data_IF_877993455898
#
_entry.id   IF_877993455898
#
_cell.length_a   1.000
_cell.length_b   1.000
_cell.length_c   1.000
_cell.angle_alpha   90.00
_cell.angle_beta   90.00
_cell.angle_gamma   90.00
#
_symmetry.space_group_name_H-M   'P 1'
#
loop_
_entity.id
_entity.type
_entity.pdbx_description
1 polymer ?
#
# COMPACT_ATOMS: atom_id res chain seq x y z
N UNK A 1 12.85 -2.37 -22.62
CA UNK A 1 11.76 -2.30 -21.61
C UNK A 1 12.48 -1.87 -20.91
N UNK A 2 12.47 -0.67 -20.52
CA UNK A 2 13.38 0.69 -19.34
C UNK A 2 13.06 -0.23 -18.16
N UNK A 3 13.86 0.05 -17.28
CA UNK A 3 14.28 -0.57 -16.20
C UNK A 3 13.78 0.37 -14.97
N UNK A 4 13.51 -0.10 -13.41
CA UNK A 4 13.37 0.78 -12.16
C UNK A 4 13.94 1.94 -11.89
N UNK A 5 15.35 1.68 -12.47
CA UNK A 5 16.20 2.29 -11.70
C UNK A 5 16.20 3.85 -12.09
N UNK A 6 15.69 4.47 -12.83
CA UNK A 6 15.52 5.75 -13.19
C UNK A 6 14.33 6.21 -12.06
N UNK A 7 13.18 5.36 -11.89
CA UNK A 7 12.11 5.79 -10.88
C UNK A 7 12.55 5.58 -9.31
N UNK A 8 13.70 4.52 -9.27
CA UNK A 8 14.00 4.56 -7.99
C UNK A 8 15.00 5.26 -7.50
N UNK A 9 15.18 6.17 -8.56
CA UNK A 9 16.26 7.55 -8.22
C UNK A 9 15.54 8.93 -7.86
N UNK A 10 14.43 8.98 -8.47
CA UNK A 10 14.14 10.35 -8.61
C UNK A 10 12.45 10.41 -7.67
N UNK A 11 11.80 9.00 -7.69
CA UNK A 11 10.39 9.04 -7.24
C UNK A 11 10.85 9.47 -5.40
N UNK A 12 10.06 9.60 -4.64
CA UNK A 12 10.12 10.10 -3.41
C UNK A 12 9.08 8.78 -2.56
N UNK A 13 7.75 9.03 -3.26
CA UNK A 13 6.90 7.62 -3.06
C UNK A 13 6.43 6.93 -4.06
N UNK A 14 6.75 5.40 -3.78
CA UNK A 14 6.17 4.30 -4.81
C UNK A 14 5.02 3.45 -3.91
N UNK A 15 3.59 3.56 -4.63
CA UNK A 15 2.95 2.92 -4.23
C UNK A 15 2.77 1.41 -4.88
N UNK A 16 2.68 0.07 -4.49
CA UNK A 16 2.64 -0.68 -4.86
C UNK A 16 0.89 -0.93 -5.01
N UNK A 17 0.43 -1.36 -5.77
CA UNK A 17 -0.52 -1.16 -6.41
C UNK A 17 -1.70 -3.15 -6.98
N UNK A 18 -2.73 -3.59 -6.86
CA UNK A 18 -2.86 -4.60 -7.50
C UNK A 18 -3.89 -5.90 -6.48
N UNK A 19 -4.38 -7.04 -7.88
CA UNK A 19 -5.08 -7.98 -6.72
C UNK A 19 -4.30 -8.83 -5.56
N UNK A 20 -5.61 -9.17 -4.65
CA UNK A 20 -4.69 -10.68 -3.93
C UNK A 20 -3.91 -11.57 -4.30
N UNK A 21 -2.81 -11.59 -3.63
CA UNK A 21 -1.78 -12.99 -4.21
C UNK A 21 -0.72 -12.65 -4.99
N UNK A 22 -0.87 -11.94 -5.46
CA UNK A 22 0.53 -11.18 -6.93
C UNK A 22 1.52 -11.03 -6.31
N UNK A 23 1.86 -10.43 -5.49
CA UNK A 23 3.19 -10.54 -4.83
C UNK A 23 3.62 -9.29 -4.57
N UNK A 24 2.60 -8.52 -4.44
CA UNK A 24 2.35 -6.80 -3.82
C UNK A 24 3.90 -6.47 -2.62
N UNK A 25 3.35 -6.99 -1.55
CA UNK A 25 4.39 -7.25 -0.41
C UNK A 25 5.40 -7.30 -1.01
N UNK A 26 5.93 -8.66 -1.72
CA UNK A 26 7.06 -9.09 -1.52
C UNK A 26 7.38 -7.99 -2.61
N UNK A 27 7.32 -7.46 -3.95
CA UNK A 27 7.79 -6.35 -4.82
C UNK A 27 7.92 -5.10 -4.04
N UNK A 28 7.12 -4.43 -2.68
CA UNK A 28 7.45 -3.30 -2.47
C UNK A 28 8.79 -3.69 -1.54
N UNK A 29 8.99 -4.32 -0.94
CA UNK A 29 9.71 -4.82 0.02
C UNK A 29 11.28 -5.31 -1.38
N UNK A 30 11.08 -5.75 -2.35
CA UNK A 30 12.34 -6.01 -3.07
C UNK A 30 12.89 -4.30 -3.77
N UNK A 31 11.92 -3.56 -4.27
CA UNK A 31 11.76 -1.80 -4.62
C UNK A 31 12.74 -1.59 -3.30
N UNK A 32 11.79 -1.38 -2.15
CA UNK A 32 12.84 -0.57 -1.19
C UNK A 32 13.97 -1.28 -0.75
N UNK A 33 14.56 -2.70 -0.72
CA UNK A 33 15.61 -3.23 -0.54
C UNK A 33 16.61 -2.82 -1.73
N UNK A 34 16.32 -2.44 -3.29
CA UNK A 34 17.22 -1.78 -4.03
C UNK A 34 17.47 -0.23 -3.98
N UNK A 35 16.41 0.27 -3.64
CA UNK A 35 16.47 1.52 -3.40
C UNK A 35 17.85 2.00 -2.30
N UNK A 36 17.49 1.16 -0.95
CA UNK A 36 18.51 1.30 0.07
C UNK A 36 19.65 1.20 -0.45
N UNK A 37 20.43 -0.61 -0.96
CA UNK A 37 21.48 -0.94 -2.38
C UNK A 37 21.59 0.42 -2.82
N UNK A 38 20.98 1.26 -3.35
CA UNK A 38 21.61 2.33 -4.32
C UNK A 38 21.97 4.00 -3.13
N UNK A 39 21.83 3.66 -2.23
CA UNK A 39 22.28 5.02 -1.21
C UNK A 39 21.42 5.73 -0.47
N UNK A 40 20.07 5.11 -1.06
CA UNK A 40 18.99 6.20 -0.29
C UNK A 40 18.46 5.39 0.87
N UNK A 41 18.24 6.77 1.82
CA UNK A 41 17.44 6.35 3.28
C UNK A 41 16.37 6.12 2.79
N UNK A 42 15.38 4.74 2.78
CA UNK A 42 14.32 3.88 2.46
C UNK A 42 13.60 3.56 3.46
N UNK A 43 12.30 3.88 3.82
CA UNK A 43 11.25 3.31 4.55
C UNK A 43 10.04 2.41 3.43
N UNK A 44 9.71 1.11 4.30
CA UNK A 44 8.91 0.96 3.22
C UNK A 44 7.45 0.20 4.51
N UNK A 45 6.58 0.49 3.80
CA UNK A 45 5.28 0.70 4.89
C UNK A 45 4.17 -0.16 4.29
N UNK A 46 3.29 -0.83 5.37
CA UNK A 46 2.28 -1.68 4.79
C UNK A 46 1.15 -2.16 5.54
N UNK A 47 0.07 -1.80 4.74
CA UNK A 47 -1.20 -2.02 5.71
C UNK A 47 -1.56 -3.29 6.05
N UNK A 48 -1.38 -4.31 5.09
CA UNK A 48 -1.24 -5.59 5.68
C UNK A 48 -0.90 -6.07 6.52
N UNK A 49 -1.82 -6.86 8.02
CA UNK A 49 -1.83 -7.23 8.38
C UNK A 49 -0.99 -8.18 8.34
N UNK A 50 -0.63 -9.09 8.12
CA UNK A 50 -0.29 -10.59 7.57
C UNK A 50 1.44 -10.21 7.76
N UNK A 51 2.25 -10.96 8.54
CA UNK A 51 3.51 -10.69 8.91
C UNK A 51 4.36 -11.06 7.56
N UNK A 52 4.11 -10.99 6.18
CA UNK A 52 4.65 -11.25 5.19
C UNK A 52 6.02 -9.79 5.13
N UNK A 53 5.39 -9.28 5.13
CA UNK A 53 6.64 -8.00 4.86
C UNK A 53 7.64 -8.48 6.29
N UNK A 54 7.19 -8.30 7.35
CA UNK A 54 8.51 -8.58 7.91
C UNK A 54 9.38 -10.23 8.07
N UNK A 55 8.53 -11.14 8.23
CA UNK A 55 9.31 -12.25 7.72
C UNK A 55 10.37 -12.23 6.43
N UNK A 56 9.89 -11.65 5.43
CA UNK A 56 10.75 -11.40 4.14
C UNK A 56 12.19 -10.31 4.42
N UNK A 57 12.36 -9.60 5.69
CA UNK A 57 13.23 -8.42 5.94
C UNK A 57 13.79 -8.96 7.04
N UNK A 58 13.63 -10.34 7.78
CA UNK A 58 13.67 -10.68 8.68
C UNK A 58 13.41 -10.35 10.40
N UNK A 59 12.59 -9.44 10.33
CA UNK A 59 12.18 -8.73 11.71
C UNK A 59 10.70 -9.56 12.59
N UNK A 60 11.37 -9.82 13.57
CA UNK A 60 10.25 -10.38 14.53
C UNK A 60 8.75 -10.04 14.58
N UNK A 61 8.86 -8.58 14.87
CA UNK A 61 7.41 -8.17 14.92
C UNK A 61 7.50 -6.73 14.38
N UNK A 62 6.27 -6.33 13.97
CA UNK A 62 6.25 -4.51 14.15
C UNK A 62 5.51 -4.07 15.54
N UNK A 63 5.54 -2.65 15.75
CA UNK A 63 5.79 -2.01 16.73
C UNK A 63 4.93 -0.87 16.10
N UNK A 64 4.82 -1.00 15.31
CA UNK A 64 3.83 0.17 14.82
C UNK A 64 4.68 1.56 14.63
N UNK A 65 5.50 1.69 14.95
CA UNK A 65 6.84 2.55 14.57
C UNK A 65 7.85 2.07 13.66
N UNK A 66 8.75 2.98 12.68
CA UNK A 66 9.34 2.56 11.73
C UNK A 66 10.92 1.80 12.32
N UNK A 67 10.88 0.37 12.21
CA UNK A 67 11.97 -0.55 12.31
C UNK A 67 13.00 -0.20 11.59
N UNK A 68 14.13 0.02 11.80
CA UNK A 68 15.56 -0.22 11.08
C UNK A 68 16.19 -1.56 11.38
N UNK A 69 16.24 -2.24 9.83
CA UNK A 69 16.56 -3.63 9.01
C UNK A 69 18.03 -3.40 9.94
N UNK A 70 18.57 -4.49 10.23
CA UNK A 70 19.76 -4.53 10.88
C UNK A 70 20.87 -5.09 9.97
N UNK A 71 21.85 -3.63 10.35
CA UNK A 71 22.95 -3.55 9.72
C UNK A 71 23.88 -4.66 9.03
N UNK A 72 23.92 -5.65 9.87
CA UNK A 72 24.86 -7.23 9.22
C UNK A 72 23.81 -8.05 8.40
N UNK A 73 22.70 -8.08 8.52
CA UNK A 73 21.82 -8.63 7.67
C UNK A 73 21.73 -8.23 6.27
N UNK A 74 21.72 -6.58 6.49
CA UNK A 74 21.65 -6.03 4.46
C UNK A 74 23.08 -6.41 4.57
N UNK A 75 24.40 -5.71 4.93
CA UNK A 75 25.42 -6.43 4.51
C UNK A 75 25.68 -7.84 3.83
N UNK A 76 25.03 -8.77 4.66
CA UNK A 76 24.99 -10.49 3.89
C UNK A 76 24.24 -10.46 2.80
N UNK A 77 23.31 -9.53 2.57
CA UNK A 77 22.19 -9.66 1.42
C UNK A 77 22.98 -8.27 0.58
N UNK A 78 24.30 -8.27 0.38
CA UNK A 78 25.11 -7.39 -0.20
C UNK A 78 24.84 -5.72 -0.61
N UNK A 79 24.50 -5.48 0.78
CA UNK A 79 24.12 -4.19 0.50
C UNK A 79 25.64 -3.27 1.43
N UNK A 80 25.41 -1.97 1.01
CA UNK A 80 26.96 -1.15 1.76
C UNK A 80 26.75 -1.30 3.69
N UNK A 81 27.67 -1.02 4.58
CA UNK A 81 27.78 -1.03 5.91
C UNK A 81 26.17 -0.03 6.18
N UNK A 82 26.58 1.09 5.43
CA UNK A 82 26.02 2.55 5.42
C UNK A 82 24.44 2.44 4.75
N UNK A 83 24.13 1.77 4.59
CA UNK A 83 22.64 1.12 3.95
C UNK A 83 21.67 1.39 4.64
N UNK A 84 20.66 2.16 4.41
CA UNK A 84 19.46 2.26 5.57
C UNK A 84 18.00 1.91 4.49
N UNK A 85 17.98 0.92 5.72
CA UNK A 85 16.19 0.76 5.41
C UNK A 85 15.86 0.05 6.32
N UNK A 86 14.18 1.01 6.22
CA UNK A 86 13.18 1.03 7.61
C UNK A 86 12.29 -0.29 7.26
N UNK A 87 11.57 -0.57 8.02
CA UNK A 87 10.16 -1.22 7.68
C UNK A 87 9.17 -1.01 8.93
N UNK A 88 7.88 -0.87 8.50
CA UNK A 88 6.76 -0.47 9.36
C UNK A 88 5.75 -1.25 8.82
N UNK A 89 4.41 -1.49 10.04
CA UNK A 89 2.92 -1.35 9.73
C UNK A 89 2.51 -0.73 10.47
N UNK A 90 1.33 -0.32 9.36
CA UNK A 90 0.22 0.60 10.04
C UNK A 90 -0.11 0.38 11.36
N UNK A 91 -0.08 0.80 12.21
CA UNK A 91 -1.49 0.55 13.36
C UNK A 91 -1.92 2.28 12.94
N UNK A 92 -3.23 1.83 12.66
CA UNK A 92 -4.39 2.67 12.53
C UNK A 92 -4.65 3.55 13.94
N UNK A 93 -4.74 2.89 14.85
CA UNK A 93 -4.72 3.96 16.20
C UNK A 93 -3.81 4.78 16.55
N UNK A 94 -2.67 4.20 16.55
CA UNK A 94 -1.10 5.25 17.01
C UNK A 94 -1.22 6.22 16.29
N UNK A 95 -1.45 5.70 14.54
CA UNK A 95 -1.04 6.97 14.00
C UNK A 95 -2.56 8.21 13.88
N UNK A 96 -3.99 7.48 14.48
CA UNK A 96 -5.23 8.69 15.08
C UNK A 96 -4.68 9.33 15.97
N UNK A 97 -4.08 8.88 17.04
CA UNK A 97 -3.69 9.16 18.27
C UNK A 97 -2.29 10.13 18.29
N UNK A 98 -1.59 9.77 17.47
CA UNK A 98 -0.72 10.99 17.06
C UNK A 98 -1.17 11.97 16.80
N UNK A 99 -1.80 11.92 15.77
CA UNK A 99 -2.23 12.82 14.28
C UNK A 99 -3.21 14.21 15.31
N UNK A 100 -4.53 13.65 16.31
CA UNK A 100 -5.00 14.18 17.44
C UNK A 100 -3.73 14.72 18.42
N UNK A 101 -2.84 14.14 18.79
CA UNK A 101 -2.02 15.30 19.74
C UNK A 101 -0.84 16.02 18.71
N UNK A 102 -0.91 15.71 17.65
CA UNK A 102 0.06 17.02 16.67
C UNK A 102 -0.79 18.33 16.84
N UNK A 103 -2.15 18.09 16.78
CA UNK A 103 -3.14 19.29 16.19
C UNK A 103 -4.16 19.58 17.55
N UNK A 104 -4.09 18.79 18.15
CA UNK A 104 -4.98 19.80 19.63
C UNK A 104 -4.20 20.95 19.73
N UNK A 105 -5.27 21.55 20.33
CA UNK A 105 -4.56 23.04 21.33
C UNK A 105 -3.58 22.87 22.09
N UNK A 106 -3.99 21.73 22.86
CA UNK A 106 -3.08 21.64 24.05
C UNK A 106 -3.40 19.76 24.61
N UNK A 107 -2.21 19.41 25.19
CA UNK A 107 -2.60 18.13 25.51
C UNK A 107 -3.62 18.03 26.51
N UNK A 108 -4.51 18.59 27.41
CA UNK A 108 -5.88 18.23 27.63
C UNK A 108 -6.59 18.38 26.71
N UNK A 109 -6.95 19.21 25.77
CA UNK A 109 -7.35 18.70 24.42
C UNK A 109 -7.23 17.52 23.73
N UNK A 110 -5.80 17.38 23.64
CA UNK A 110 -5.77 15.63 23.02
C UNK A 110 -6.02 14.62 23.93
N UNK A 111 -6.04 14.44 25.28
CA UNK A 111 -6.49 13.62 26.37
C UNK A 111 -8.46 13.62 26.12
N UNK A 112 -8.59 14.51 26.12
CA UNK A 112 -10.17 14.56 25.98
C UNK A 112 -10.84 13.71 25.21
N UNK A 113 -9.90 13.94 23.65
CA UNK A 113 -10.62 13.20 22.68
C UNK A 113 -9.93 12.10 23.13
N UNK A 114 -9.05 11.59 22.76
CA UNK A 114 -8.43 10.29 22.86
C UNK A 114 -9.16 9.28 23.91
N UNK A 115 -9.22 9.85 24.84
CA UNK A 115 -10.57 8.87 25.88
C UNK A 115 -11.95 8.49 25.36
N UNK A 116 -12.18 9.77 24.70
CA UNK A 116 -13.67 9.43 24.35
C UNK A 116 -14.42 8.44 23.44
N UNK A 117 -15.04 7.57 23.90
CA UNK A 117 -15.52 6.24 23.26
C UNK A 117 -15.84 6.23 21.80
N UNK A 118 -16.18 7.42 21.61
CA UNK A 118 -16.65 8.02 20.33
C UNK A 118 -15.71 7.82 19.18
N UNK A 119 -14.52 8.52 19.74
CA UNK A 119 -13.00 8.55 18.93
C UNK A 119 -12.40 7.15 18.78
N UNK A 120 -12.53 6.19 19.92
CA UNK A 120 -12.04 4.86 20.40
C UNK A 120 -12.80 4.06 19.20
N UNK A 121 -14.39 4.22 19.04
CA UNK A 121 -14.99 3.25 18.09
C UNK A 121 -14.53 4.12 16.51
N UNK A 122 -14.50 5.52 16.53
CA UNK A 122 -14.51 6.09 15.17
C UNK A 122 -12.38 5.90 14.30
N UNK A 123 -11.86 5.67 15.36
CA UNK A 123 -10.40 5.39 14.94
C UNK A 123 -9.87 4.00 14.76
N UNK A 124 -10.76 2.83 14.92
CA UNK A 124 -10.60 1.65 14.75
C UNK A 124 -11.68 1.02 14.18
N UNK A 125 -12.84 1.22 13.61
CA UNK A 125 -13.82 0.57 12.98
C UNK A 125 -14.47 1.51 11.52
N UNK A 126 -14.37 2.63 11.28
CA UNK A 126 -14.65 3.25 10.27
C UNK A 126 -14.21 2.71 9.08
N UNK A 127 -14.65 2.80 7.99
CA UNK A 127 -14.46 2.12 6.12
C UNK A 127 -13.94 3.25 5.52
N UNK A 128 -12.47 2.97 5.38
CA UNK A 128 -11.61 4.10 4.81
C UNK A 128 -10.82 5.22 5.77
N UNK A 129 -10.99 4.29 6.71
CA UNK A 129 -9.95 5.43 7.69
C UNK A 129 -8.66 4.49 7.64
N UNK A 130 -8.29 3.23 7.14
CA UNK A 130 -6.87 2.62 7.27
C UNK A 130 -6.59 3.32 6.18
N UNK A 131 -7.39 3.51 5.13
CA UNK A 131 -6.54 3.79 4.22
C UNK A 131 -5.74 5.37 3.64
N UNK A 132 -6.71 6.18 4.88
CA UNK A 132 -6.64 7.97 4.62
C UNK A 132 -5.34 7.76 5.75
N UNK A 133 -5.17 7.00 6.88
CA UNK A 133 -3.92 6.91 8.33
C UNK A 133 -2.56 6.18 6.93
N UNK A 134 -2.95 5.49 6.47
CA UNK A 134 -1.52 5.07 5.63
C UNK A 134 -0.72 5.98 5.01
N UNK A 135 -1.73 6.98 3.87
CA UNK A 135 -1.38 8.07 3.48
C UNK A 135 -0.69 9.35 4.97
N UNK A 136 -1.73 9.38 5.65
CA UNK A 136 -1.33 10.47 6.70
C UNK A 136 0.21 9.72 7.20
N UNK A 137 0.67 8.21 7.57
CA UNK A 137 2.24 8.18 7.60
C UNK A 137 2.87 8.63 7.03
N UNK A 138 2.45 7.74 5.96
CA UNK A 138 3.78 8.00 4.69
C UNK A 138 4.38 10.12 4.65
N UNK A 139 2.80 10.38 4.89
CA UNK A 139 3.33 12.26 4.77
C UNK A 139 4.11 12.47 5.87
N UNK A 140 4.08 11.88 6.69
CA UNK A 140 5.15 12.05 8.09
C UNK A 140 6.50 11.28 8.00
N UNK A 141 6.66 10.04 7.39
CA UNK A 141 7.82 9.53 7.21
C UNK A 141 8.73 10.67 6.14
N UNK A 142 8.01 11.03 5.01
CA UNK A 142 8.52 12.33 4.12
C UNK A 142 8.73 13.41 4.38
N UNK A 143 8.19 14.08 5.82
CA UNK A 143 7.80 15.50 6.47
C UNK A 143 9.12 15.09 7.34
N UNK A 144 8.96 13.77 8.26
CA UNK A 144 10.65 13.65 9.10
C UNK A 144 12.20 13.81 8.67
N UNK A 145 12.51 13.87 6.82
CA UNK A 145 13.35 14.43 6.36
C UNK A 145 14.29 12.71 6.90
N UNK A 146 13.88 12.03 7.60
CA UNK A 146 15.01 10.74 7.82
C UNK A 146 14.79 9.74 6.65
N UNK A 147 13.93 10.16 5.42
CA UNK A 147 13.67 9.19 4.30
C UNK A 147 13.90 9.68 3.22
N UNK A 148 14.40 9.42 2.66
CA UNK A 148 14.85 9.93 0.63
C UNK A 148 13.15 9.07 0.11
N UNK A 149 13.03 8.48 0.04
CA UNK A 149 11.88 7.10 -0.29
C UNK A 149 11.42 6.12 0.33
N UNK A 150 9.77 6.47 0.46
CA UNK A 150 8.48 5.62 1.01
C UNK A 150 8.02 4.59 0.00
N UNK A 151 8.34 3.65 0.66
CA UNK A 151 7.26 2.69 -0.44
C UNK A 151 6.46 1.92 -0.18
N UNK A 152 4.86 2.17 -0.42
CA UNK A 152 3.82 1.82 0.42
C UNK A 152 3.33 0.68 -0.45
N UNK A 153 3.05 -0.16 0.39
CA UNK A 153 2.10 -1.70 0.42
C UNK A 153 0.77 -1.84 0.73
N UNK A 154 0.04 -1.13 -0.31
CA UNK A 154 -1.51 -1.72 -0.08
C UNK A 154 -2.13 -2.65 -0.14
N UNK A 155 -3.31 -2.71 0.45
CA UNK A 155 -4.00 -3.55 0.08
C UNK A 155 -4.53 -4.38 -0.94
N UNK A 156 -5.39 -5.50 -1.30
CA UNK A 156 -5.94 -6.18 -2.70
C UNK A 156 -6.51 -5.10 -3.33
N UNK A 157 -6.28 -4.88 -4.72
CA UNK A 157 -7.28 -3.88 -5.25
C UNK A 157 -8.45 -3.10 -5.11
N UNK A 158 -9.23 -4.43 -4.69
CA UNK A 158 -10.29 -3.83 -4.58
C UNK A 158 -10.93 -2.73 -3.69
N UNK A 159 -9.78 -2.12 -3.22
CA UNK A 159 -9.84 -1.48 -2.00
C UNK A 159 -8.42 -0.42 -2.58
N UNK A 160 -7.80 -0.44 -3.61
CA UNK A 160 -7.16 0.28 -3.50
C UNK A 160 -7.40 1.75 -4.28
N UNK A 161 -8.47 1.50 -5.24
CA UNK A 161 -9.30 2.94 -5.43
C UNK A 161 -10.12 3.63 -4.12
N UNK A 162 -10.32 3.00 -3.17
CA UNK A 162 -10.65 3.46 -1.80
C UNK A 162 -9.62 4.31 -1.37
N UNK A 163 -8.47 3.67 -1.47
CA UNK A 163 -6.99 4.19 -1.01
C UNK A 163 -7.19 5.66 -1.85
N UNK A 164 -7.28 5.80 -3.10
CA UNK A 164 -7.25 7.00 -3.73
C UNK A 164 -8.11 8.28 -3.37
N UNK A 165 -9.54 7.56 -3.21
CA UNK A 165 -10.53 8.64 -2.28
C UNK A 165 -10.22 8.81 -1.09
N UNK A 166 -9.92 8.22 -0.44
CA UNK A 166 -10.12 8.49 0.96
C UNK A 166 -9.93 9.57 2.00
N UNK A 167 -8.79 10.64 1.23
CA UNK A 167 -8.82 11.76 1.55
C UNK A 167 -9.88 12.66 0.84
N UNK A 168 -10.36 12.83 0.04
CA UNK A 168 -11.64 13.36 -0.44
C UNK A 168 -12.88 12.86 0.16
N UNK A 169 -13.13 11.64 0.47
CA UNK A 169 -14.31 11.20 1.42
C UNK A 169 -13.62 11.44 2.97
N UNK A 170 -12.92 11.83 3.36
CA UNK A 170 -13.05 12.61 4.47
C UNK A 170 -13.38 13.80 4.53
N UNK A 171 -12.40 14.81 3.73
CA UNK A 171 -13.12 16.13 3.05
C UNK A 171 -14.61 16.19 3.13
N UNK A 172 -15.16 15.68 2.25
CA UNK A 172 -16.62 15.20 2.04
C UNK A 172 -17.50 15.17 3.30
N UNK A 173 -17.02 14.19 4.22
CA UNK A 173 -17.82 13.81 5.33
C UNK A 173 -17.96 15.32 6.55
N UNK A 174 -16.56 15.93 6.58
CA UNK A 174 -16.35 17.04 7.06
C UNK A 174 -16.96 18.31 6.63
N UNK A 175 -17.34 18.47 5.21
CA UNK A 175 -18.25 19.48 4.53
C UNK A 175 -19.73 19.23 4.90
N UNK A 176 -20.03 18.11 5.33
CA UNK A 176 -21.36 17.27 5.36
C UNK A 176 -22.17 18.44 6.22
N UNK A 177 -23.41 19.42 5.25
CA UNK A 177 -24.37 20.29 6.43
C UNK A 177 -24.91 19.39 7.74
N UNK A 178 -24.84 17.99 7.66
CA UNK A 178 -25.53 17.49 9.23
C UNK A 178 -24.18 17.91 9.84
N UNK A 179 -23.61 16.79 9.67
CA UNK A 179 -22.15 17.43 10.81
C UNK A 179 -21.81 18.66 10.97
N UNK A 180 -21.86 19.38 10.44
CA UNK A 180 -21.75 21.01 10.56
C UNK A 180 -22.85 21.72 11.29
N UNK A 181 -24.01 21.18 11.52
CA UNK A 181 -25.71 21.49 11.94
C UNK A 181 -25.02 20.86 13.54
N UNK A 182 -24.49 19.79 13.70
CA UNK A 182 -24.53 19.47 15.01
C UNK A 182 -23.16 19.84 15.76
N UNK A 183 -22.25 19.89 15.37
CA UNK A 183 -20.71 20.78 16.16
C UNK A 183 -20.60 22.20 16.05
N UNK A 184 -21.71 22.65 15.89
CA UNK A 184 -21.60 24.57 15.74
C UNK A 184 -21.90 25.12 16.71
N UNK A 185 -20.74 25.90 17.37
CA UNK A 185 -21.01 26.63 18.56
C UNK A 185 -22.63 27.13 18.45
N UNK A 186 -22.94 27.23 19.80
CA UNK A 186 -24.36 28.21 19.95
C UNK A 186 -23.96 29.82 19.89
N UNK A 187 -22.74 30.13 19.86
CA UNK A 187 -21.97 31.37 19.99
C UNK A 187 -21.66 32.13 18.13
N UNK A 188 -21.66 31.48 17.15
CA UNK A 188 -20.97 31.21 16.05
C UNK A 188 -22.03 31.69 14.99
N UNK A 189 -23.56 32.14 15.50
CA UNK A 189 -24.54 32.99 14.42
C UNK A 189 -23.88 34.37 14.52
N UNK A 190 -24.71 35.07 13.36
CA UNK A 190 -24.62 36.91 13.19
C UNK A 190 -25.55 37.06 14.66
N UNK A 191 -25.00 38.07 14.69
CA UNK A 191 -25.72 39.22 16.07
C UNK A 191 -26.99 39.53 15.67
N UNK A 192 -27.70 38.30 14.92
CA UNK A 192 -28.81 38.90 14.89
C UNK A 192 -30.09 38.45 15.73
N UNK A 193 -30.16 39.56 16.52
CA UNK A 193 -31.03 39.52 18.09
C UNK A 193 -32.57 39.66 17.32
N UNK A 194 -32.95 38.37 17.21
CA UNK A 194 -34.17 38.01 16.63
C UNK A 194 -34.88 36.89 17.30
N UNK A 195 -36.31 36.68 17.41
CA UNK A 195 -36.96 35.73 17.55
C UNK A 195 -36.63 34.41 17.26
N UNK A 196 -36.57 33.84 15.54
CA UNK A 196 -35.37 33.13 15.19
C UNK A 196 -34.64 32.44 15.36
N UNK A 197 -33.76 32.81 16.41
CA UNK A 197 -32.44 32.28 16.63
C UNK A 197 -33.31 31.31 18.00
N UNK A 198 -33.57 31.82 18.75
CA UNK A 198 -34.78 30.90 20.15
C UNK A 198 -35.94 29.97 19.62
N UNK A 199 -36.07 30.53 18.65
CA UNK A 199 -36.97 28.70 17.71
C UNK A 199 -35.97 27.92 17.46
N UNK A 200 -34.81 28.26 16.57
CA UNK A 200 -34.48 27.19 16.47
C UNK A 200 -33.22 26.40 17.42
N UNK A 201 -33.18 27.13 18.51
CA UNK A 201 -32.47 26.67 19.63
C UNK A 201 -33.62 25.33 20.31
N UNK A 202 -34.57 26.48 20.39
CA UNK A 202 -35.52 24.79 20.92
C UNK A 202 -36.27 23.90 20.13
N UNK A 203 -35.89 24.10 18.72
CA UNK A 203 -36.08 22.92 17.77
C UNK A 203 -34.87 21.67 18.19
N UNK A 204 -33.86 22.27 18.05
CA UNK A 204 -32.61 21.44 18.14
C UNK A 204 -32.80 20.86 19.77
N UNK A 205 -33.03 21.43 20.85
CA UNK A 205 -33.20 20.54 22.22
C UNK A 205 -34.58 19.56 21.81
N UNK A 206 -35.59 20.07 20.98
CA UNK A 206 -36.61 18.71 20.80
C UNK A 206 -36.42 17.74 20.33
N UNK A 207 -35.36 17.90 19.39
CA UNK A 207 -35.05 16.63 18.62
C UNK A 207 -33.80 16.17 19.03
N UNK A 208 -33.08 16.68 20.11
CA UNK A 208 -32.23 15.78 20.60
C UNK A 208 -32.91 14.79 21.41
N UNK A 209 -33.88 15.65 22.69
CA UNK A 209 -34.77 14.93 23.81
C UNK A 209 -35.66 13.67 22.96
N UNK A 210 -36.12 13.87 22.11
CA UNK A 210 -36.87 13.18 20.87
C UNK A 210 -35.80 11.82 20.48
N UNK A 211 -34.84 11.95 20.34
CA UNK A 211 -33.85 10.80 19.90
C UNK A 211 -32.72 9.96 20.72
N UNK A 212 -33.12 10.84 22.19
CA UNK A 212 -32.86 10.22 23.29
C UNK A 212 -33.35 9.48 24.17
N UNK A 213 -34.90 9.51 23.84
CA UNK A 213 -35.50 8.52 23.90
C UNK A 213 -35.95 7.78 23.53
N UNK A 214 -35.23 7.39 22.18
CA UNK A 214 -35.51 6.30 21.40
C UNK A 214 -34.33 5.43 21.57
N UNK A 215 -33.33 6.37 21.62
CA UNK A 215 -31.73 5.61 21.95
C UNK A 215 -31.51 5.29 23.41
N UNK A 216 -32.12 5.48 24.35
CA UNK A 216 -31.90 4.64 25.33
C UNK A 216 -31.05 6.02 26.51
N UNK A 217 -30.76 6.69 25.98
CA UNK A 217 -29.10 7.17 26.82
C UNK A 217 -28.98 8.97 25.96
N UNK A 218 -28.15 9.58 26.44
CA UNK A 218 -27.32 10.97 26.26
C UNK A 218 -26.42 10.57 25.24
N UNK A 219 -26.58 9.82 24.41
CA UNK A 219 -26.16 9.38 23.00
C UNK A 219 -25.53 10.48 21.96
N UNK A 220 -26.88 11.43 21.42
CA UNK A 220 -26.51 12.24 20.80
C UNK A 220 -26.15 13.95 22.00
N UNK A 221 -26.06 13.85 22.64
CA UNK A 221 -25.64 15.17 23.49
C UNK A 221 -23.94 14.75 23.58
N UNK A 222 -23.81 13.67 24.25
CA UNK A 222 -22.08 12.87 24.14
C UNK A 222 -21.57 13.05 22.79
N UNK A 223 -22.53 12.28 21.33
CA UNK A 223 -21.83 12.51 20.09
C UNK A 223 -21.89 14.22 19.91
N UNK A 224 -22.28 14.93 19.84
CA UNK A 224 -22.35 16.33 19.66
C UNK A 224 -21.04 17.13 20.60
N UNK A 225 -20.87 16.35 21.75
CA UNK A 225 -19.76 17.07 22.14
C UNK A 225 -18.73 16.85 22.19
N UNK A 226 -18.53 15.22 21.66
CA UNK A 226 -17.49 14.86 21.11
C UNK A 226 -17.15 15.58 19.50
N UNK A 227 -18.08 15.56 17.96
CA UNK A 227 -17.94 16.10 17.59
C UNK A 227 -17.37 17.85 17.67
N UNK A 228 -17.93 19.03 18.66
CA UNK A 228 -17.51 19.79 19.35
C UNK A 228 -15.90 19.97 19.52
N UNK A 229 -15.21 18.88 20.54
CA UNK A 229 -14.13 19.25 20.76
C UNK A 229 -13.55 18.55 19.50
N UNK A 230 -13.80 17.95 18.87
CA UNK A 230 -12.95 17.32 17.31
C UNK A 230 -12.79 18.47 16.64
N UNK A 231 -13.89 19.53 16.35
CA UNK A 231 -13.73 20.06 15.42
C UNK A 231 -13.00 21.43 15.52
N UNK A 232 -12.07 21.50 16.44
CA UNK A 232 -10.90 22.34 16.66
C UNK A 232 -9.59 21.73 15.66
N UNK A 233 -10.39 20.02 15.12
CA UNK A 233 -8.93 19.56 14.33
C UNK A 233 -9.45 19.46 13.01
N UNK A 234 -10.72 19.84 12.23
CA UNK A 234 -11.45 19.66 11.17
C UNK A 234 -10.04 20.73 10.31
N UNK A 235 -9.90 21.68 10.36
CA UNK A 235 -9.32 22.98 9.38
C UNK A 235 -7.81 22.23 9.99
N UNK A 236 -7.16 21.68 10.31
CA UNK A 236 -5.69 20.85 10.33
C UNK A 236 -6.28 19.36 9.61
N UNK A 237 -6.90 18.87 9.52
CA UNK A 237 -7.71 18.01 9.03
C UNK A 237 -8.08 17.93 7.62
N UNK A 238 -8.29 19.08 7.27
CA UNK A 238 -8.64 19.36 5.73
C UNK A 238 -7.14 19.80 5.33
N UNK A 239 -6.65 20.67 5.95
CA UNK A 239 -4.91 20.83 5.52
C UNK A 239 -4.08 19.63 5.34
N UNK A 240 -3.85 18.65 5.98
CA UNK A 240 -3.64 17.35 5.59
C UNK A 240 -4.03 16.59 4.59
N UNK A 241 -5.84 16.43 5.04
CA UNK A 241 -6.15 15.77 3.59
C UNK A 241 -5.80 16.46 2.29
N UNK A 242 -5.58 17.44 2.25
CA UNK A 242 -5.01 18.18 0.59
C UNK A 242 -3.91 18.23 0.47
N UNK A 243 -2.94 18.54 1.54
CA UNK A 243 -1.58 17.75 1.17
C UNK A 243 -1.32 16.86 1.17
N UNK A 244 -2.18 15.60 1.56
CA UNK A 244 -1.97 14.43 0.92
C UNK A 244 -2.56 13.91 -0.56
N UNK A 245 -3.40 14.84 -0.91
CA UNK A 245 -3.90 15.01 -2.11
C UNK A 245 -2.61 15.00 -2.98
N UNK A 246 -2.10 16.17 -2.73
CA UNK A 246 -0.72 17.02 -3.54
C UNK A 246 0.31 15.95 -3.68
N UNK A 247 0.37 15.59 -2.44
CA UNK A 247 1.90 14.46 -2.56
C UNK A 247 1.07 12.88 -3.33
N UNK A 248 -0.17 12.44 -3.50
CA UNK A 248 -0.03 11.59 -4.13
C UNK A 248 -0.61 11.74 -5.74
N UNK A 249 -0.58 13.13 -6.04
CA UNK A 249 -0.18 13.54 -7.61
C UNK A 249 1.41 14.15 -8.22
N UNK A 250 1.89 14.38 -6.51
CA UNK A 250 3.00 14.89 -7.61
C UNK A 250 3.90 14.18 -8.47
N UNK A 251 4.85 14.78 -9.22
CA UNK A 251 5.58 14.16 -9.72
C UNK A 251 6.75 13.46 -8.97
N UNK A 252 6.91 13.41 -8.26
CA UNK A 252 7.64 12.36 -7.20
C UNK A 252 7.33 11.40 -6.41
N UNK A 253 5.66 11.21 -7.42
CA UNK A 253 5.07 9.52 -6.33
C UNK A 253 4.67 8.76 -7.91
N UNK A 254 4.74 7.35 -7.99
CA UNK A 254 4.46 6.87 -8.69
C UNK A 254 4.12 5.47 -8.24
N UNK A 255 2.74 5.23 -8.79
CA UNK A 255 1.98 3.79 -8.93
C UNK A 255 2.52 2.78 -9.58
N UNK A 256 3.07 1.65 -9.03
CA UNK A 256 3.45 0.56 -9.47
C UNK A 256 1.99 -0.95 -9.69
N UNK A 257 1.89 -1.59 -10.61
CA UNK A 257 0.63 -2.06 -10.30
C UNK A 257 1.65 -3.10 -10.79
N UNK A 258 0.92 -4.21 -9.76
CA UNK A 258 1.58 -5.38 -9.61
C UNK A 258 0.37 -6.33 -10.03
N UNK A 259 0.49 -7.32 -10.62
CA UNK A 259 -0.37 -8.36 -11.44
C UNK A 259 0.42 -9.44 -11.68
N UNK A 260 -0.30 -10.81 -11.73
CA UNK A 260 0.35 -12.14 -12.47
C UNK A 260 -0.14 -12.04 -14.03
N UNK A 261 0.41 -13.26 -14.62
CA UNK A 261 -0.03 -13.62 -16.05
C UNK A 261 -1.24 -14.61 -16.25
N UNK A 262 -2.39 -14.38 -15.34
CA UNK A 262 -3.85 -14.67 -15.24
C UNK A 262 -4.43 -13.55 -16.03
N UNK A 263 -5.74 -14.13 -17.44
CA UNK A 263 -6.23 -12.83 -17.54
C UNK A 263 -7.43 -12.16 -16.60
N UNK A 264 -7.77 -12.50 -15.84
CA UNK A 264 -8.22 -11.92 -14.92
C UNK A 264 -7.48 -10.73 -14.22
N UNK A 265 -6.11 -11.59 -13.38
CA UNK A 265 -5.82 -10.38 -12.97
C UNK A 265 -5.21 -9.25 -13.78
N UNK A 266 -5.02 -9.47 -15.43
CA UNK A 266 -4.21 -8.48 -16.07
C UNK A 266 -5.40 -8.07 -16.09
N UNK A 267 -6.46 -7.45 -16.46
CA UNK A 267 -7.67 -6.88 -16.56
C UNK A 267 -8.17 -6.20 -15.66
N UNK A 268 -8.22 -6.73 -14.47
CA UNK A 268 -8.01 -5.66 -13.35
C UNK A 268 -6.98 -4.52 -13.14
N UNK A 269 -5.83 -5.19 -13.81
CA UNK A 269 -4.45 -4.38 -13.46
C UNK A 269 -4.22 -3.57 -14.49
N UNK A 270 -5.19 -3.30 -16.06
CA UNK A 270 -5.15 -2.39 -17.25
C UNK A 270 -6.58 -1.58 -16.46
N UNK A 271 -7.46 -2.30 -15.62
CA UNK A 271 -8.86 -1.25 -15.16
C UNK A 271 -8.12 -0.09 -14.32
N UNK A 272 -7.02 -0.84 -12.92
CA UNK A 272 -6.72 0.12 -12.38
C UNK A 272 -5.95 1.55 -13.03
N UNK A 273 -4.79 0.54 -14.34
CA UNK A 273 -4.05 1.88 -14.47
C UNK A 273 -4.85 2.76 -15.38
N UNK A 274 -5.88 2.73 -15.79
CA UNK A 274 -7.51 3.49 -16.57
C UNK A 274 -7.57 4.82 -15.42
N UNK A 275 -8.19 3.85 -14.16
CA UNK A 275 -8.45 4.87 -13.02
C UNK A 275 -7.54 5.76 -12.36
N UNK A 276 -6.08 5.13 -12.52
CA UNK A 276 -5.37 6.13 -12.18
C UNK A 276 -4.88 7.10 -13.25
N UNK A 277 -4.93 6.93 -14.14
CA UNK A 277 -4.76 7.90 -15.35
C UNK A 277 -5.68 8.83 -15.62
N UNK A 278 -6.58 8.64 -15.71
CA UNK A 278 -8.30 9.24 -15.57
C UNK A 278 -8.13 10.33 -14.61
N UNK A 279 -7.88 10.16 -13.51
CA UNK A 279 -7.76 10.61 -11.79
C UNK A 279 -6.72 11.42 -11.98
N UNK A 280 -5.53 11.59 -13.02
CA UNK A 280 -4.30 11.91 -12.80
C UNK A 280 -3.64 11.59 -11.62
N UNK A 281 -3.32 10.70 -11.44
CA UNK A 281 -2.56 9.62 -10.82
C UNK A 281 -1.11 9.46 -11.30
N UNK A 282 -0.01 9.67 -11.29
CA UNK A 282 1.00 9.19 -11.81
C UNK A 282 1.75 7.63 -12.06
N UNK A 283 1.13 7.01 -13.26
CA UNK A 283 1.42 5.95 -13.39
C UNK A 283 2.93 5.22 -13.52
N UNK A 284 3.49 4.68 -13.06
CA UNK A 284 5.07 4.15 -12.55
C UNK A 284 5.36 3.22 -13.70
N UNK A 285 4.45 2.60 -13.56
CA UNK A 285 4.35 0.53 -14.95
C UNK A 285 3.26 0.19 -13.97
N UNK A 286 3.41 -1.76 -14.73
CA UNK A 286 2.97 -2.74 -14.36
C UNK A 286 4.35 -3.14 -14.40
N UNK A 287 4.11 -4.25 -13.17
CA UNK A 287 4.70 -5.52 -12.75
C UNK A 287 4.67 -7.05 -12.89
N UNK A 288 4.53 -7.56 -13.80
CA UNK A 288 3.92 -8.62 -14.52
C UNK A 288 5.03 -9.95 -13.03
N UNK A 289 3.98 -9.97 -12.56
CA UNK A 289 5.04 -11.66 -11.34
C UNK A 289 4.51 -12.58 -11.42
N UNK A 290 5.75 -13.94 -11.27
CA UNK A 290 5.88 -15.00 -11.66
C UNK A 290 5.18 -15.46 -13.10
N UNK A 291 6.12 -14.70 -13.47
CA UNK A 291 5.91 -15.68 -15.45
C UNK A 291 6.79 -16.58 -15.45
N UNK A 292 5.88 -17.52 -16.44
CA UNK A 292 6.65 -18.99 -16.62
C UNK A 292 7.52 -18.08 -18.00
N UNK A 293 9.07 -18.05 -17.84
CA UNK A 293 9.82 -17.71 -19.01
C UNK A 293 9.84 -19.10 -19.94
N UNK A 294 9.71 -19.04 -21.48
CA UNK A 294 10.30 -20.18 -22.17
C UNK A 294 11.54 -21.05 -21.87
N UNK A 295 12.00 -22.42 -21.59
CA UNK A 295 12.92 -22.81 -21.82
C UNK A 295 13.51 -23.90 -22.85
N UNK A 296 14.60 -23.94 -23.11
CA UNK A 296 14.95 -24.21 -24.85
C UNK A 296 14.42 -25.60 -24.67
N UNK A 297 13.96 -25.90 -26.35
CA UNK A 297 13.64 -27.30 -26.38
C UNK A 297 14.68 -28.49 -26.41
N UNK A 298 14.54 -29.41 -25.44
CA UNK A 298 15.06 -30.87 -25.26
C UNK A 298 14.85 -31.90 -26.46
N UNK A 299 15.74 -32.55 -26.40
CA UNK A 299 14.99 -34.26 -26.43
C UNK A 299 15.60 -34.74 -26.28
N UNK A 300 15.01 -36.77 -26.00
CA UNK A 300 15.39 -37.48 -25.41
C UNK A 300 16.87 -37.86 -25.93
N UNK A 301 17.54 -37.34 -27.09
CA UNK A 301 18.77 -37.73 -27.56
C UNK A 301 19.42 -37.24 -26.63
N UNK A 302 19.62 -35.90 -26.03
CA UNK A 302 20.17 -34.64 -25.52
C UNK A 302 19.74 -35.21 -23.85
N UNK A 303 18.95 -35.97 -23.32
CA UNK A 303 18.37 -36.04 -21.97
C UNK A 303 19.38 -37.40 -21.47
N UNK A 304 19.16 -38.28 -21.91
CA UNK A 304 19.62 -39.50 -21.91
C UNK A 304 20.56 -39.45 -21.35
N UNK A 305 22.23 -38.83 -22.18
CA UNK A 305 23.45 -39.18 -21.51
C UNK A 305 23.89 -37.79 -20.89
N UNK A 306 22.88 -37.23 -20.87
CA UNK A 306 22.94 -35.94 -19.52
C UNK A 306 22.53 -36.40 -18.13
N UNK A 307 21.10 -37.74 -18.27
CA UNK A 307 21.24 -38.42 -16.81
C UNK A 307 22.20 -39.10 -16.51
N UNK A 308 22.91 -40.16 -17.34
CA UNK A 308 23.83 -41.11 -17.67
C UNK A 308 25.27 -40.05 -16.64
N UNK A 309 25.69 -39.08 -16.79
CA UNK A 309 26.33 -38.12 -16.42
C UNK A 309 26.50 -37.50 -14.97
N UNK A 310 24.97 -37.55 -14.91
CA UNK A 310 24.24 -37.31 -13.48
C UNK A 310 24.47 -38.22 -12.77
N UNK A 311 24.91 -39.58 -12.92
CA UNK A 311 24.94 -40.77 -12.20
C UNK A 311 23.71 -41.45 -12.06
N UNK A 312 22.36 -41.02 -13.16
CA UNK A 312 21.58 -41.45 -13.35
C UNK A 312 21.47 -43.69 -13.40
N UNK A 313 20.79 -44.76 -13.01
CA UNK A 313 20.80 -45.29 -13.35
C UNK A 313 20.24 -46.11 -14.82
N UNK A 314 20.83 -47.09 -15.58
CA UNK A 314 20.74 -47.09 -16.91
C UNK A 314 19.03 -47.35 -17.17
N UNK A 315 18.28 -48.37 -16.52
CA UNK A 315 17.18 -48.79 -16.43
C UNK A 315 15.86 -47.53 -16.08
N UNK A 316 16.63 -46.52 -15.51
CA UNK A 316 15.72 -45.06 -15.06
C UNK A 316 16.12 -44.32 -16.25
N UNK A 317 16.96 -44.42 -17.18
CA UNK A 317 17.46 -43.11 -18.19
C UNK A 317 16.09 -42.27 -18.82
N UNK A 318 15.52 -43.79 -19.44
CA UNK A 318 14.53 -43.45 -20.88
C UNK A 318 13.24 -42.86 -20.15
N UNK A 319 13.17 -43.67 -18.94
CA UNK A 319 11.64 -43.07 -18.10
C UNK A 319 11.57 -41.40 -17.74
N UNK A 320 12.71 -41.56 -17.37
CA UNK A 320 12.84 -40.07 -16.57
C UNK A 320 13.13 -38.98 -17.96
N UNK A 321 14.04 -39.56 -18.93
CA UNK A 321 13.77 -38.39 -19.69
C UNK A 321 12.60 -37.88 -20.54
N UNK A 322 11.34 -39.09 -20.81
CA UNK A 322 10.02 -39.02 -21.45
C UNK A 322 9.54 -37.87 -20.29
N UNK A 323 9.75 -37.80 -18.60
CA UNK A 323 8.51 -37.68 -17.48
C UNK A 323 9.30 -36.33 -18.17
N UNK A 324 10.24 -35.87 -18.35
CA UNK A 324 11.28 -34.37 -18.09
C UNK A 324 10.78 -33.50 -19.06
N UNK A 325 10.71 -34.63 -20.79
CA UNK A 325 9.91 -33.83 -22.28
C UNK A 325 8.31 -33.62 -21.68
N UNK A 326 7.90 -34.40 -20.54
CA UNK A 326 6.10 -34.30 -20.71
C UNK A 326 6.47 -33.09 -19.49
N UNK A 327 7.32 -32.59 -18.70
CA UNK A 327 7.16 -31.19 -17.98
C UNK A 327 7.39 -30.24 -18.61
N UNK A 328 8.29 -30.28 -19.68
CA UNK A 328 9.61 -28.96 -20.14
C UNK A 328 8.07 -28.78 -21.30
N UNK A 329 7.58 -29.81 -21.95
CA UNK A 329 6.36 -28.74 -22.86
C UNK A 329 5.02 -28.32 -21.98
N UNK A 330 4.83 -28.96 -20.64
CA UNK A 330 3.55 -28.36 -20.25
C UNK A 330 4.33 -27.20 -19.37
N UNK A 331 5.35 -27.05 -18.91
CA UNK A 331 5.96 -25.45 -18.15
C UNK A 331 5.55 -24.33 -19.81
N UNK A 332 6.56 -24.73 -21.39
CA UNK A 332 6.36 -23.94 -22.21
C UNK A 332 5.02 -23.87 -23.00
N UNK A 333 4.07 -24.44 -22.26
CA UNK A 333 2.53 -24.47 -23.18
C UNK A 333 2.08 -22.99 -21.72
N UNK A 334 2.37 -23.13 -20.08
CA UNK A 334 2.48 -22.37 -19.36
C UNK A 334 2.82 -20.71 -20.10
N UNK A 335 4.61 -20.71 -20.65
CA UNK A 335 5.28 -19.55 -20.67
C UNK A 335 4.63 -18.76 -22.07
N UNK A 336 3.59 -20.02 -22.95
CA UNK A 336 2.84 -19.15 -24.34
C UNK A 336 1.74 -18.42 -23.55
N UNK A 337 1.21 -19.13 -22.85
CA UNK A 337 0.03 -18.50 -22.20
C UNK A 337 0.24 -17.10 -21.13
N UNK A 338 1.58 -17.04 -20.67
CA UNK A 338 1.46 -15.92 -19.93
C UNK A 338 2.85 -14.59 -20.74
N UNK A 339 3.28 -15.24 -22.06
CA UNK A 339 3.01 -14.17 -22.80
C UNK A 339 1.73 -13.77 -23.72
N UNK A 340 1.25 -14.38 -23.68
CA UNK A 340 -0.05 -13.77 -24.31
C UNK A 340 -1.10 -12.14 -22.90
N UNK A 341 -0.43 -12.94 -22.16
CA UNK A 341 -1.19 -11.98 -20.79
C UNK A 341 -0.24 -10.55 -20.72
N UNK A 342 1.49 -10.83 -21.08
CA UNK A 342 2.35 -9.93 -21.14
C UNK A 342 2.25 -8.64 -22.67
N UNK A 343 1.57 -9.34 -23.53
CA UNK A 343 1.10 -8.78 -24.86
C UNK A 343 0.03 -7.87 -24.18
N UNK A 344 -0.91 -8.38 -23.64
CA UNK A 344 -2.09 -7.61 -23.51
C UNK A 344 -1.36 -6.06 -22.57
N UNK A 345 -0.89 -6.27 -21.61
CA UNK A 345 -0.14 -5.12 -20.98
C UNK A 345 0.82 -4.32 -21.46
N UNK A 346 1.56 -4.90 -22.47
CA UNK A 346 2.61 -4.17 -23.33
C UNK A 346 1.72 -3.50 -23.77
N UNK A 347 0.37 -4.12 -24.96
CA UNK A 347 -0.16 -2.85 -25.59
C UNK A 347 -0.99 -1.73 -24.95
N UNK A 348 -1.23 -1.13 -23.60
CA UNK A 348 -1.53 -0.38 -23.11
C UNK A 348 -0.08 0.11 -22.42
N UNK A 349 0.99 -0.40 -22.18
CA UNK A 349 1.79 0.64 -21.42
C UNK A 349 3.24 -0.16 -22.06
N UNK A 350 3.90 -0.03 -23.21
CA UNK A 350 5.09 -0.83 -23.69
C UNK A 350 6.63 -0.33 -23.15
N UNK A 351 6.18 0.62 -22.89
CA UNK A 351 7.59 1.05 -22.15
C UNK A 351 7.75 1.35 -20.69
N UNK A 352 6.77 0.81 -20.05
CA UNK A 352 6.11 0.68 -18.67
C UNK A 352 5.66 -0.45 -17.68
N UNK A 353 6.64 -1.88 -18.82
CA UNK A 353 6.11 -3.29 -18.64
C UNK A 353 7.45 -3.94 -17.71
N UNK A 354 7.38 -3.77 -16.45
CA UNK A 354 8.15 -4.98 -15.96
C UNK A 354 8.04 -6.77 -15.62
N UNK A 355 8.55 -7.33 -15.81
CA UNK A 355 8.67 -8.95 -15.37
C UNK A 355 9.25 -9.70 -14.76
N UNK A 356 8.93 -10.39 -13.50
CA UNK A 356 9.81 -11.01 -12.68
C UNK A 356 9.08 -12.38 -12.72
N UNK A 357 10.14 -13.24 -13.27
CA UNK A 357 9.85 -15.26 -13.23
C UNK A 357 9.23 -15.37 -11.77
N UNK A 358 8.45 -16.65 -12.37
CA UNK A 358 8.56 -17.52 -11.24
C UNK A 358 10.09 -18.40 -10.56
N UNK A 359 10.18 -17.51 -9.65
CA UNK A 359 11.10 -18.55 -8.95
C UNK A 359 11.08 -19.89 -8.46
N UNK A 360 12.16 -20.54 -8.63
CA UNK A 360 12.17 -21.97 -7.64
C UNK A 360 11.61 -21.84 -6.17
N UNK A 361 12.12 -21.06 -5.83
CA UNK A 361 11.75 -21.16 -4.00
C UNK A 361 10.89 -19.96 -4.14
N UNK A 362 10.14 -19.77 -3.14
CA UNK A 362 9.10 -18.31 -2.01
C UNK A 362 10.15 -17.70 -1.91
N UNK A 363 9.73 -16.57 -1.98
CA UNK A 363 10.90 -15.56 -1.79
C UNK A 363 10.46 -14.90 0.14
N UNK A 364 11.19 -15.57 1.05
CA UNK A 364 11.19 -15.11 2.42
C UNK A 364 12.42 -14.75 2.82
N UNK A 365 13.60 -14.21 2.48
CA UNK A 365 14.50 -13.80 2.82
C UNK A 365 15.06 -12.27 1.83
N UNK A 366 16.20 -12.00 2.53
CA UNK A 366 16.36 -10.58 1.87
C UNK A 366 16.97 -10.96 0.46
N UNK A 367 17.93 -12.02 0.17
CA UNK A 367 18.24 -12.73 -1.07
C UNK A 367 17.31 -13.43 -2.21
N UNK A 368 16.01 -13.55 -1.73
CA UNK A 368 15.26 -13.99 -2.63
C UNK A 368 14.39 -12.33 -3.08
N UNK A 369 14.30 -11.85 -1.80
CA UNK A 369 14.18 -9.86 -2.48
C UNK A 369 15.02 -9.11 -3.32
N UNK A 370 16.66 -9.26 -3.13
CA UNK A 370 17.51 -8.81 -3.73
C UNK A 370 17.31 -9.62 -5.42
N UNK A 371 17.20 -10.96 -5.45
CA UNK A 371 16.89 -11.67 -6.71
C UNK A 371 15.59 -10.70 -7.47
N UNK A 372 14.45 -10.47 -6.78
CA UNK A 372 12.89 -10.15 -7.57
C UNK A 372 13.64 -8.89 -8.06
N UNK A 373 14.22 -7.88 -7.38
CA UNK A 373 14.76 -6.51 -7.70
C UNK A 373 16.08 -6.33 -8.38
N UNK A 374 16.83 -7.24 -8.58
CA UNK A 374 17.89 -7.68 -9.90
C UNK A 374 17.02 -7.86 -11.20
N UNK A 375 15.67 -8.93 -11.32
CA UNK A 375 14.80 -8.62 -12.52
C UNK A 375 14.00 -7.24 -12.54
N UNK A 376 13.64 -6.70 -11.57
CA UNK A 376 13.33 -5.19 -11.52
C UNK A 376 13.96 -4.39 -12.05
N UNK A 377 14.97 -4.46 -12.19
CA UNK A 377 16.59 -3.72 -12.82
C UNK A 377 16.96 -4.20 -13.77
N UNK A 378 16.62 -5.10 -14.16
CA UNK A 378 17.34 -6.14 -15.70
C UNK A 378 18.60 -6.18 -15.28
N UNK A 379 19.04 -6.34 -14.44
CA UNK A 379 20.87 -6.76 -13.91
C UNK A 379 20.95 -8.28 -13.98
N UNK A 380 19.71 -8.95 -14.26
CA UNK A 380 19.40 -10.11 -14.82
C UNK A 380 18.48 -10.68 -16.15
N UNK A 381 19.41 -11.38 -17.26
CA UNK A 381 18.38 -11.32 -18.38
C UNK A 381 17.90 -12.69 -18.16
N UNK A 382 16.75 -12.49 -19.03
CA UNK A 382 15.47 -13.65 -19.09
C UNK A 382 16.18 -14.83 -19.83
#
# INVERSE_FOLDING_TARGET
MKNLAPLLRDARLIVTAGTGGVGKTTTAAAIALQAAKSGRRTAVLTIDPARRLANSLGLTAFTGRAQRIDSQQLVAAGLSSDAQLSAMMLDMRATADDMVRRHASDEAAADRILENPYYQAFSTSLAGTQEYMAVEQVADLLASGLYDLVVLDTPPATHALDFLDAPERLLNALDNRAVNWLYRPKDSGPRESGYGARLLGRGRQMVFKSLNKLTGGPFFEDLATFLQAFSSLFEEFRSSSRAVQTLLRADSTRFLVVTAPYPATVREAIYFRSQLVERGFPFGGFICNRVHLPRPPSTAGGLVPALAAAGVADDMRAPLARDLLAALDDHNRMAERDAGSIRDLAEVAPDELHVVPLLPEDVHDLDGLSRVGDYLLGRIQR
#
